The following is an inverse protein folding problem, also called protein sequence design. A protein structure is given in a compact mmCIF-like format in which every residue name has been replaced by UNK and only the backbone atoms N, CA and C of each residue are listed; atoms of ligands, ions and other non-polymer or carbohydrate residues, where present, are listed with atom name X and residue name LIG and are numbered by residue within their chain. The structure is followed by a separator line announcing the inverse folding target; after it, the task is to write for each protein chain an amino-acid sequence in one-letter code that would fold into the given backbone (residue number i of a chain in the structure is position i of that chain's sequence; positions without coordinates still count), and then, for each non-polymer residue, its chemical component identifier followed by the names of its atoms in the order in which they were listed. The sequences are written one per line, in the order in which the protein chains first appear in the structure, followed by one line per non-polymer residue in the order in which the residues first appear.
data_IF_332414711859
#
_entry.id   IF_332414711859
#
_cell.length_a   1.000
_cell.length_b   1.000
_cell.length_c   1.000
_cell.angle_alpha   90.00
_cell.angle_beta   90.00
_cell.angle_gamma   90.00
#
_symmetry.space_group_name_H-M   'P 1'
#
loop_
_entity.id
_entity.type
_entity.pdbx_description
1 polymer ?
#
# COMPACT_ATOMS: atom_id res chain seq x y z
N UNK A 1 -20.20 -17.19 0.85
CA UNK A 1 -18.72 -16.65 1.01
C UNK A 1 -18.52 -15.97 2.29
N UNK A 2 -17.26 -16.49 2.49
CA UNK A 2 -16.99 -15.80 3.64
C UNK A 2 -16.33 -14.96 4.12
N UNK A 3 -17.11 -14.33 5.21
CA UNK A 3 -16.70 -12.66 5.00
C UNK A 3 -15.51 -12.00 6.17
N UNK A 4 -14.55 -11.99 5.19
CA UNK A 4 -13.17 -11.70 6.21
C UNK A 4 -13.05 -10.76 6.55
N UNK A 5 -14.12 -9.04 6.49
CA UNK A 5 -13.85 -8.26 7.28
C UNK A 5 -14.05 -7.86 8.63
N UNK A 6 -13.24 -7.63 9.08
CA UNK A 6 -13.63 -7.58 11.01
C UNK A 6 -14.47 -6.90 11.46
N UNK A 7 -14.29 -5.20 10.45
CA UNK A 7 -15.62 -4.50 11.18
C UNK A 7 -17.14 -5.09 10.48
N UNK A 8 -17.36 -5.72 9.57
CA UNK A 8 -18.42 -6.16 9.06
C UNK A 8 -19.02 -6.88 9.98
N UNK A 9 -18.22 -7.99 10.74
CA UNK A 9 -19.11 -8.78 11.30
C UNK A 9 -19.19 -8.13 12.98
N UNK A 10 -20.14 -8.64 13.70
CA UNK A 10 -20.62 -8.31 15.32
C UNK A 10 -19.43 -8.83 16.16
N UNK A 11 -19.25 -8.49 16.97
CA UNK A 11 -18.35 -9.07 18.04
C UNK A 11 -18.47 -10.30 18.71
N UNK A 12 -19.41 -11.16 18.60
CA UNK A 12 -19.87 -12.33 18.93
C UNK A 12 -19.21 -13.36 18.02
N UNK A 13 -19.25 -12.91 16.19
CA UNK A 13 -19.04 -13.23 15.42
C UNK A 13 -17.18 -13.17 14.85
N UNK A 14 -16.76 -12.24 15.61
CA UNK A 14 -15.17 -12.33 15.71
C UNK A 14 -14.87 -12.85 17.17
N UNK A 15 -15.43 -12.74 18.04
CA UNK A 15 -15.44 -14.14 19.02
C UNK A 15 -14.72 -15.30 18.74
N UNK A 16 -15.60 -15.75 17.63
CA UNK A 16 -15.90 -17.18 18.05
C UNK A 16 -14.80 -17.77 16.49
N UNK A 17 -14.69 -16.79 15.59
CA UNK A 17 -13.19 -16.84 15.14
C UNK A 17 -12.41 -16.79 15.45
N UNK A 18 -12.24 -16.17 16.26
CA UNK A 18 -10.64 -16.50 16.95
C UNK A 18 -10.62 -17.59 18.00
N UNK A 19 -11.45 -17.64 18.61
CA UNK A 19 -11.79 -18.71 19.66
C UNK A 19 -11.40 -20.03 18.60
N UNK A 20 -11.72 -20.38 17.11
CA UNK A 20 -11.64 -21.46 16.05
C UNK A 20 -10.24 -21.18 15.68
N UNK A 21 -9.40 -20.15 16.06
CA UNK A 21 -8.10 -19.98 15.55
C UNK A 21 -7.75 -19.10 14.20
N UNK A 22 -7.16 -18.14 14.24
CA UNK A 22 -7.18 -16.86 13.13
C UNK A 22 -5.55 -17.60 12.54
N UNK A 23 -4.86 -17.50 11.68
CA UNK A 23 -3.86 -18.12 10.91
C UNK A 23 -2.91 -16.15 11.15
N UNK A 24 -3.19 -15.68 9.96
CA UNK A 24 -3.14 -14.02 9.89
C UNK A 24 -4.56 -13.13 10.16
N UNK A 25 -3.75 -11.44 10.40
CA UNK A 25 -4.36 -10.99 10.17
C UNK A 25 -4.32 -9.72 8.93
N UNK A 26 -4.98 -9.36 8.13
CA UNK A 26 -3.85 -8.50 7.13
C UNK A 26 -4.70 -7.13 7.41
N UNK A 27 -3.38 -5.67 7.37
CA UNK A 27 -4.16 -4.27 7.77
C UNK A 27 -3.79 -4.05 6.46
N UNK A 28 -4.92 -3.60 5.81
CA UNK A 28 -4.84 -2.67 4.68
C UNK A 28 -4.18 -1.20 5.38
N UNK A 29 -3.28 -0.32 4.30
CA UNK A 29 -2.52 0.88 4.97
C UNK A 29 -2.78 1.52 3.56
N UNK A 30 -3.41 2.77 3.66
CA UNK A 30 -3.67 3.49 2.17
C UNK A 30 -3.37 5.21 2.63
N UNK A 31 -3.93 5.63 1.99
CA UNK A 31 -4.11 7.13 2.17
C UNK A 31 -5.31 7.68 1.62
N UNK A 32 -5.57 8.99 1.66
CA UNK A 32 -6.83 9.85 0.58
C UNK A 32 -6.18 10.77 0.15
N UNK A 33 -5.79 10.67 -1.14
CA UNK A 33 -4.83 11.64 -1.86
C UNK A 33 -5.25 11.41 -3.33
N UNK A 34 -4.85 12.33 -4.32
CA UNK A 34 -4.37 12.73 -5.66
C UNK A 34 -4.16 11.10 -6.34
N UNK A 35 -4.98 11.09 -7.33
CA UNK A 35 -4.26 9.79 -8.39
C UNK A 35 -4.27 10.37 -9.50
N UNK A 36 -3.87 11.51 -10.20
CA UNK A 36 -4.56 12.06 -11.80
C UNK A 36 -6.04 12.32 -11.33
N UNK A 37 -6.20 13.19 -12.97
CA UNK A 37 -7.55 13.61 -12.98
C UNK A 37 -8.40 12.08 -13.51
N UNK A 38 -8.04 10.74 -13.69
CA UNK A 38 -8.56 9.34 -13.70
C UNK A 38 -8.76 8.40 -12.56
N UNK A 39 -8.21 8.79 -11.47
CA UNK A 39 -8.66 8.09 -10.25
C UNK A 39 -9.03 8.29 -9.41
N UNK A 40 -10.34 8.13 -8.46
CA UNK A 40 -10.53 8.87 -7.08
C UNK A 40 -9.44 8.95 -5.80
N UNK A 41 -9.67 9.83 -4.54
CA UNK A 41 -8.48 9.71 -4.02
C UNK A 41 -8.70 8.49 -3.04
N UNK A 42 -9.34 7.79 -3.06
CA UNK A 42 -9.44 6.39 -1.88
C UNK A 42 -8.09 4.87 -2.73
N UNK A 43 -7.75 5.51 -3.84
CA UNK A 43 -6.53 4.53 -4.63
C UNK A 43 -5.68 3.87 -3.83
N UNK A 44 -4.92 4.16 -3.02
CA UNK A 44 -4.32 3.26 -2.49
C UNK A 44 -4.81 1.98 -1.55
N UNK A 45 -6.23 2.71 -0.75
CA UNK A 45 -6.87 2.12 0.13
C UNK A 45 -7.41 0.76 -0.42
N UNK A 46 -7.85 1.16 -1.40
CA UNK A 46 -8.80 0.11 -2.73
C UNK A 46 -7.58 -0.65 -3.19
N UNK A 47 -6.68 -0.72 -3.26
CA UNK A 47 -5.57 -1.44 -3.44
C UNK A 47 -5.08 -2.41 -2.49
N UNK A 48 -5.06 -1.79 -1.38
CA UNK A 48 -4.91 -2.30 -0.37
C UNK A 48 -5.64 -3.36 -0.33
N UNK A 49 -6.50 -2.78 -0.15
CA UNK A 49 -8.30 -3.72 0.12
C UNK A 49 -8.13 -5.35 -0.22
N UNK A 50 -8.37 -4.84 -2.17
CA UNK A 50 -8.48 -6.06 -3.00
C UNK A 50 -7.37 -6.63 -3.13
N UNK A 51 -6.06 -6.40 -2.45
CA UNK A 51 -4.71 -7.43 -2.68
C UNK A 51 -5.45 -8.65 -1.20
N UNK A 52 -5.61 -7.74 -0.09
CA UNK A 52 -6.17 -8.60 1.33
C UNK A 52 -7.16 -9.17 1.16
N UNK A 53 -7.95 -8.74 0.10
CA UNK A 53 -9.35 -9.29 -0.39
C UNK A 53 -8.58 -11.15 -1.09
N UNK A 54 -8.16 -10.77 -2.17
CA UNK A 54 -7.45 -11.81 -2.92
C UNK A 54 -6.98 -12.72 -2.35
N UNK A 55 -6.07 -12.15 -1.21
CA UNK A 55 -4.65 -13.09 -0.21
C UNK A 55 -5.42 -13.38 0.42
N UNK A 56 -6.79 -13.34 1.67
CA UNK A 56 -7.95 -13.79 2.22
C UNK A 56 -8.13 -15.07 1.38
N UNK A 57 -9.30 -14.95 0.30
CA UNK A 57 -9.77 -16.01 -0.67
C UNK A 57 -8.93 -17.14 -0.90
N UNK A 58 -7.27 -16.56 -1.34
CA UNK A 58 -6.27 -17.68 -1.63
C UNK A 58 -6.18 -18.71 -0.63
N UNK A 59 -5.72 -18.01 0.05
CA UNK A 59 -5.61 -18.49 1.43
C UNK A 59 -6.46 -19.11 2.31
N UNK A 60 -7.75 -19.28 2.14
CA UNK A 60 -9.01 -19.86 2.91
C UNK A 60 -8.64 -20.84 2.01
N UNK A 61 -8.54 -21.12 0.50
CA UNK A 61 -8.26 -22.28 -0.27
C UNK A 61 -7.22 -23.38 -0.40
N UNK A 62 -5.84 -22.69 0.44
CA UNK A 62 -5.26 -22.89 0.80
C UNK A 62 -5.30 -23.51 2.24
N UNK A 63 -6.63 -23.85 3.02
CA UNK A 63 -6.83 -24.25 4.89
C UNK A 63 -6.21 -22.82 5.45
N UNK A 64 -5.98 -21.96 5.27
CA UNK A 64 -5.43 -21.11 6.10
C UNK A 64 -6.84 -20.10 6.33
N UNK A 65 -6.67 -19.42 7.92
CA UNK A 65 -8.26 -18.51 7.98
C UNK A 65 -7.04 -17.57 8.59
N UNK A 66 -8.00 -16.18 7.38
CA UNK A 66 -7.64 -14.77 7.65
C UNK A 66 -8.59 -13.99 7.74
N UNK A 67 -8.73 -12.96 8.50
CA UNK A 67 -9.19 -11.51 8.85
C UNK A 67 -8.53 -10.35 8.13
N UNK A 68 -9.25 -9.58 7.88
CA UNK A 68 -8.98 -8.38 7.38
C UNK A 68 -9.36 -6.90 8.24
N UNK A 69 -8.24 -6.50 8.68
CA UNK A 69 -8.67 -5.73 10.27
C UNK A 69 -9.36 -4.12 8.85
N UNK A 70 -9.71 -3.42 10.01
CA UNK A 70 -10.51 -1.87 9.15
C UNK A 70 -8.80 -1.19 8.81
N UNK A 71 -9.40 -0.72 7.22
CA UNK A 71 -8.22 -0.30 6.70
C UNK A 71 -7.69 1.27 7.28
N UNK A 72 -6.59 1.55 7.33
CA UNK A 72 -5.59 2.96 7.61
C UNK A 72 -5.97 4.06 6.23
N UNK A 73 -6.96 4.60 6.28
CA UNK A 73 -7.05 5.66 5.19
C UNK A 73 -6.69 6.86 5.02
N UNK A 74 -6.55 7.53 6.31
CA UNK A 74 -5.35 8.70 6.06
C UNK A 74 -4.27 8.50 7.19
N UNK A 75 -3.05 8.97 5.87
CA UNK A 75 -1.85 8.06 6.42
C UNK A 75 -0.63 9.60 6.49
N UNK A 76 0.29 9.16 5.74
CA UNK A 76 1.44 10.61 4.97
C UNK A 76 1.39 10.84 3.81
N UNK A 77 0.52 11.93 3.19
CA UNK A 77 0.26 12.64 2.02
C UNK A 77 0.57 13.99 1.79
N UNK A 78 1.43 14.80 2.64
CA UNK A 78 2.03 16.35 2.88
C UNK A 78 2.36 16.62 1.49
N UNK A 79 2.95 15.97 0.76
CA UNK A 79 3.71 16.21 -0.92
C UNK A 79 2.20 16.24 -1.97
N UNK A 80 0.81 15.81 -1.14
CA UNK A 80 -0.39 16.14 -2.36
C UNK A 80 -1.27 17.24 -1.77
N UNK A 81 -1.08 17.83 -0.56
CA UNK A 81 -1.49 18.61 -0.40
C UNK A 81 -2.17 19.99 -0.83
N UNK A 82 -1.10 20.13 -1.97
CA UNK A 82 -1.34 21.10 -2.91
C UNK A 82 -2.51 20.56 -3.81
N UNK A 83 -2.88 19.57 -4.32
CA UNK A 83 -4.07 18.82 -4.75
C UNK A 83 -5.95 18.89 -3.69
N UNK A 84 -7.08 19.93 -4.33
CA UNK A 84 -8.03 19.49 -3.35
C UNK A 84 -8.61 17.94 -3.11
N UNK A 85 -8.68 17.62 -1.42
CA UNK A 85 -9.03 16.16 -1.29
C UNK A 85 -8.07 15.76 -0.65
N UNK A 86 -7.17 15.47 -0.67
CA UNK A 86 -5.83 15.12 -0.23
C UNK A 86 -5.63 15.11 0.88
N UNK A 87 -5.46 13.94 1.91
CA UNK A 87 -5.56 14.54 3.38
C UNK A 87 -4.06 13.35 4.27
N UNK A 88 -3.99 14.24 5.32
CA UNK A 88 -2.64 13.64 5.89
C UNK A 88 -2.61 13.57 7.52
N UNK A 89 -1.79 12.59 8.15
CA UNK A 89 -1.58 12.90 9.26
C UNK A 89 0.02 13.21 9.03
N UNK A 90 0.40 13.93 10.88
CA UNK A 90 2.26 14.01 10.84
C UNK A 90 2.26 12.62 11.15
N UNK A 91 3.44 12.51 10.74
CA UNK A 91 4.60 11.25 11.02
C UNK A 91 4.44 10.84 12.96
N UNK A 92 4.75 11.85 13.59
CA UNK A 92 3.74 11.24 14.74
C UNK A 92 3.05 10.64 15.13
N UNK A 93 1.64 10.90 14.70
CA UNK A 93 0.27 10.93 14.80
C UNK A 93 0.29 9.85 13.81
N UNK A 94 0.84 9.38 12.83
CA UNK A 94 0.42 8.06 12.13
C UNK A 94 1.37 7.09 12.81
N UNK A 95 2.58 6.90 12.99
CA UNK A 95 2.96 6.24 14.02
C UNK A 95 2.28 5.60 15.68
N UNK A 96 2.17 6.29 16.20
CA UNK A 96 1.06 6.33 17.19
C UNK A 96 -0.73 5.57 17.13
N UNK A 97 -1.09 5.94 15.79
CA UNK A 97 -2.18 5.33 15.13
C UNK A 97 -1.87 3.79 14.89
N UNK A 98 -0.84 3.72 14.08
CA UNK A 98 -0.32 2.23 13.55
C UNK A 98 -0.09 1.47 14.96
N UNK A 99 0.61 1.79 15.73
CA UNK A 99 0.70 1.05 17.06
C UNK A 99 -0.40 0.84 18.05
N UNK A 100 -1.44 2.00 18.23
CA UNK A 100 -2.68 1.67 18.89
C UNK A 100 -3.62 0.74 18.12
N UNK A 101 -3.40 0.49 16.72
CA UNK A 101 -4.33 -0.12 16.39
C UNK A 101 -3.59 -1.53 16.21
N UNK A 102 -2.09 -1.50 15.84
CA UNK A 102 -2.05 -3.25 16.16
C UNK A 102 -1.91 -3.75 17.95
N UNK A 103 -1.37 -2.58 18.60
CA UNK A 103 -2.08 -3.17 20.06
C UNK A 103 -3.33 -3.71 20.40
N UNK A 104 -4.25 -3.27 19.83
CA UNK A 104 -5.77 -3.65 19.77
C UNK A 104 -6.11 -4.80 19.17
N UNK A 105 -5.35 -4.92 18.34
CA UNK A 105 -5.73 -6.34 17.34
C UNK A 105 -4.90 -7.51 18.44
N UNK A 106 -3.48 -7.17 18.73
CA UNK A 106 -2.88 -8.04 19.60
C UNK A 106 -3.51 -8.58 21.20
N UNK A 107 -4.49 -7.33 21.53
CA UNK A 107 -4.99 -7.29 23.01
C UNK A 107 -6.22 -8.08 22.77
N UNK A 108 -6.61 -8.87 21.53
CA UNK A 108 -7.77 -9.99 20.96
C UNK A 108 -7.28 -11.50 20.79
N UNK A 109 -6.08 -11.27 20.67
CA UNK A 109 -5.06 -12.67 20.45
C UNK A 109 -5.19 -12.59 18.85
N UNK A 110 -5.13 -11.50 18.05
CA UNK A 110 -4.65 -11.34 16.89
C UNK A 110 -3.50 -11.46 16.27
N UNK A 111 -2.71 -12.20 16.79
CA UNK A 111 -1.09 -12.17 16.49
C UNK A 111 -0.49 -12.00 15.01
N UNK A 112 -0.56 -12.50 14.17
CA UNK A 112 0.30 -12.73 13.05
C UNK A 112 -0.16 -11.50 12.18
N UNK A 113 0.14 -10.26 12.61
CA UNK A 113 -0.14 -9.10 11.74
C UNK A 113 0.49 -9.00 10.83
N UNK A 114 0.03 -8.51 9.42
CA UNK A 114 0.48 -8.17 8.03
C UNK A 114 0.00 -6.80 7.84
N UNK A 115 0.57 -6.24 7.69
CA UNK A 115 0.53 -4.25 6.91
C UNK A 115 0.56 -4.71 5.56
N UNK A 116 -0.27 -4.51 5.26
CA UNK A 116 -0.52 -4.45 3.25
C UNK A 116 -0.16 -3.14 3.11
N UNK A 117 0.69 -2.16 2.42
CA UNK A 117 0.36 -1.33 2.10
C UNK A 117 0.44 -0.99 0.62
N UNK A 118 -0.39 0.26 0.91
CA UNK A 118 -0.53 0.80 -0.78
C UNK A 118 -0.22 2.14 -1.10
N UNK A 119 0.54 2.60 -0.55
CA UNK A 119 0.91 3.90 -0.41
C UNK A 119 2.88 4.28 -0.28
N UNK A 120 3.36 4.46 -1.18
CA UNK A 120 4.20 4.76 -1.36
C UNK A 120 5.19 5.87 -0.17
N UNK A 121 4.36 6.51 0.29
CA UNK A 121 5.45 8.00 1.01
C UNK A 121 5.33 7.36 2.86
N UNK A 122 4.25 6.44 2.82
CA UNK A 122 4.32 5.16 4.25
C UNK A 122 5.60 4.57 4.22
N UNK A 123 6.59 3.94 3.64
CA UNK A 123 7.64 3.15 3.68
C UNK A 123 8.79 3.10 4.84
N UNK A 124 8.76 4.89 4.60
CA UNK A 124 10.29 4.80 5.76
C UNK A 124 9.78 4.69 7.34
N UNK A 125 8.41 5.38 7.26
CA UNK A 125 8.05 5.09 8.60
C UNK A 125 7.23 4.07 9.16
N UNK A 126 6.37 3.22 8.14
CA UNK A 126 6.14 2.19 8.42
C UNK A 126 7.34 1.00 9.15
N UNK A 127 8.32 1.37 8.10
CA UNK A 127 9.56 0.29 8.24
C UNK A 127 10.29 1.02 9.60
N UNK A 128 10.32 2.00 10.32
CA UNK A 128 10.55 3.07 11.65
C UNK A 128 9.23 2.12 12.50
N UNK A 129 8.34 2.09 12.36
CA UNK A 129 7.03 1.23 13.15
C UNK A 129 7.12 0.03 13.45
N UNK A 130 7.06 -0.96 12.08
CA UNK A 130 7.13 -2.15 13.04
C UNK A 130 8.66 -2.53 13.19
N UNK A 131 9.99 -1.63 13.76
CA UNK A 131 11.41 -1.94 14.56
C UNK A 131 11.11 -2.03 15.47
N UNK A 132 10.41 -0.22 16.13
CA UNK A 132 9.85 0.16 17.20
C UNK A 132 8.87 -0.48 18.15
N UNK A 133 7.72 -1.71 17.26
CA UNK A 133 6.89 -1.68 17.82
C UNK A 133 7.14 -3.31 18.32
N UNK A 134 8.07 -3.96 17.62
CA UNK A 134 9.22 -5.03 17.99
C UNK A 134 9.83 -4.72 19.20
N UNK A 135 10.40 -3.47 19.45
CA UNK A 135 11.44 -3.49 20.17
C UNK A 135 10.66 -2.95 21.62
N UNK A 136 9.69 -2.76 21.17
CA UNK A 136 8.82 -2.07 22.81
C UNK A 136 7.41 -2.84 23.05
N UNK A 137 7.49 -3.98 22.36
CA UNK A 137 6.33 -5.10 22.88
C UNK A 137 6.94 -6.55 22.52
N UNK A 138 8.37 -6.69 22.09
CA UNK A 138 8.31 -7.65 22.07
C UNK A 138 7.64 -8.91 20.30
N UNK A 139 6.60 -7.82 19.87
CA UNK A 139 5.50 -8.86 19.42
C UNK A 139 6.15 -7.94 17.56
N UNK A 140 5.80 -8.95 16.70
CA UNK A 140 5.77 -8.79 15.10
C UNK A 140 5.03 -8.30 14.28
N UNK A 141 5.28 -7.43 13.69
CA UNK A 141 4.17 -7.02 12.26
C UNK A 141 5.03 -6.95 11.40
N UNK A 142 4.77 -7.63 9.75
CA UNK A 142 5.40 -7.29 9.08
C UNK A 142 4.44 -6.62 8.03
N UNK A 143 5.49 -6.38 7.14
CA UNK A 143 4.99 -5.31 6.40
C UNK A 143 5.27 -5.83 4.69
N UNK A 144 4.49 -5.31 4.16
CA UNK A 144 4.16 -6.04 2.60
C UNK A 144 4.14 -4.67 1.64
N UNK A 145 4.70 -4.78 0.50
CA UNK A 145 4.31 -3.38 -0.52
C UNK A 145 4.32 -4.61 -1.39
N UNK A 146 3.11 -3.82 -2.28
CA UNK A 146 2.64 -4.61 -3.37
C UNK A 146 3.53 -4.42 -4.65
N UNK A 147 4.04 -3.20 -4.86
CA UNK A 147 5.07 -3.37 -5.92
C UNK A 147 6.91 -3.38 -5.81
N UNK A 148 6.92 -4.26 -4.58
CA UNK A 148 8.46 -4.79 -4.13
C UNK A 148 7.58 -6.31 -4.69
N UNK A 149 6.74 -6.92 -4.31
CA UNK A 149 5.85 -8.54 -4.09
C UNK A 149 6.09 -8.62 -5.89
N UNK A 150 5.24 -7.90 -6.31
CA UNK A 150 5.32 -7.75 -8.05
C UNK A 150 6.30 -7.29 -9.15
N UNK A 151 7.64 -6.83 -8.11
CA UNK A 151 8.61 -6.06 -8.64
C UNK A 151 9.06 -6.87 -10.29
N UNK A 152 9.14 -8.11 -10.12
CA UNK A 152 9.08 -8.63 -11.78
C UNK A 152 8.40 -8.81 -12.90
N UNK A 153 6.70 -8.34 -12.59
CA UNK A 153 5.89 -8.32 -13.28
C UNK A 153 6.03 -6.54 -13.56
N UNK A 154 6.18 -5.58 -12.65
CA UNK A 154 6.05 -4.18 -13.07
C UNK A 154 7.82 -3.69 -13.41
N UNK A 155 8.97 -4.65 -13.55
CA UNK A 155 9.50 -4.87 -14.03
C UNK A 155 9.70 -4.80 -15.58
N UNK A 156 8.52 -5.33 -16.11
CA UNK A 156 8.19 -5.42 -17.61
C UNK A 156 7.47 -4.43 -17.98
N UNK A 157 7.09 -3.49 -17.40
CA UNK A 157 6.11 -2.40 -18.02
C UNK A 157 6.95 -1.42 -18.63
N UNK A 158 6.75 -0.94 -19.89
CA UNK A 158 7.63 -0.27 -20.41
C UNK A 158 7.51 1.91 -20.26
N UNK A 159 6.73 1.78 -18.99
CA UNK A 159 6.72 3.22 -18.78
C UNK A 159 6.57 3.16 -17.49
N UNK A 160 7.93 3.42 -16.57
CA UNK A 160 8.11 3.24 -15.42
C UNK A 160 7.81 4.50 -14.76
N UNK A 161 6.47 4.66 -13.88
CA UNK A 161 6.32 5.81 -13.06
C UNK A 161 6.46 5.44 -11.80
N UNK A 162 5.85 6.15 -10.96
CA UNK A 162 6.13 6.70 -9.22
C UNK A 162 4.70 6.60 -8.27
N UNK A 163 3.88 7.09 -9.55
CA UNK A 163 2.58 8.04 -9.00
C UNK A 163 1.61 7.71 -9.76
N UNK A 164 0.01 7.02 -9.88
CA UNK A 164 -0.85 7.45 -10.78
C UNK A 164 -0.32 6.75 -12.09
N UNK A 165 0.88 5.98 -12.59
CA UNK A 165 1.00 5.17 -13.82
C UNK A 165 0.81 3.94 -14.06
N UNK A 166 1.25 3.71 -15.25
CA UNK A 166 0.65 1.96 -15.81
C UNK A 166 0.21 1.20 -14.92
N UNK A 167 1.12 0.91 -14.21
CA UNK A 167 0.67 -0.26 -12.74
C UNK A 167 0.04 -0.16 -12.19
N UNK A 168 0.06 1.18 -11.14
CA UNK A 168 -1.05 1.60 -9.99
C UNK A 168 -2.20 1.14 -11.13
N UNK A 169 -2.53 2.44 -12.04
CA UNK A 169 -3.60 2.60 -12.87
C UNK A 169 -4.32 1.04 -13.12
N UNK A 170 -3.30 0.12 -13.84
CA UNK A 170 -3.81 -1.32 -14.23
C UNK A 170 -4.19 -1.79 -12.93
N UNK A 171 -3.78 -2.06 -11.34
CA UNK A 171 -4.10 -2.77 -10.30
C UNK A 171 -5.40 -1.98 -9.88
N UNK A 172 -5.11 -0.85 -9.72
CA UNK A 172 -7.00 -0.15 -9.66
C UNK A 172 -7.93 -0.76 -10.65
N UNK A 173 -7.62 -0.82 -11.80
CA UNK A 173 -8.96 -1.70 -12.55
C UNK A 173 -9.02 -3.17 -12.42
N UNK A 174 -7.91 -3.50 -11.97
CA UNK A 174 -8.05 -5.07 -11.41
C UNK A 174 -9.09 -5.35 -10.35
N UNK A 175 -9.12 -4.77 -9.53
CA UNK A 175 -9.77 -4.79 -8.41
C UNK A 175 -10.71 -4.22 -8.20
N UNK A 176 -11.49 -3.67 -8.72
CA UNK A 176 -12.52 -3.16 -9.54
C UNK A 176 -12.99 -1.71 -8.93
N UNK A 177 -11.99 -0.79 -9.07
CA UNK A 177 -11.87 0.56 -8.92
C UNK A 177 -12.64 1.32 -10.11
N UNK A 178 -13.48 2.52 -9.79
CA UNK A 178 -13.98 3.34 -10.88
C UNK A 178 -12.77 3.84 -11.95
N UNK A 179 -12.10 3.77 -12.67
CA UNK A 179 -11.77 4.73 -13.30
C UNK A 179 -11.91 5.26 -14.81
N UNK A 180 -11.48 6.54 -14.33
CA UNK A 180 -11.83 7.43 -15.65
C UNK A 180 -10.69 7.62 -16.75
N UNK A 181 -10.41 6.25 -17.48
CA UNK A 181 -9.53 6.11 -18.38
C UNK A 181 -9.24 6.97 -19.57
N UNK A 182 -10.49 7.31 -20.44
CA UNK A 182 -10.29 8.95 -20.71
C UNK A 182 -9.85 10.58 -20.05
N UNK A 183 -9.82 10.15 -19.16
CA UNK A 183 -8.96 11.18 -18.61
C UNK A 183 -7.70 10.83 -18.14
N UNK A 184 -7.21 9.78 -18.19
CA UNK A 184 -5.77 9.09 -18.11
C UNK A 184 -4.58 9.68 -18.68
N UNK A 185 -3.59 10.44 -18.64
CA UNK A 185 -2.55 11.29 -18.97
C UNK A 185 -1.19 10.84 -18.60
N UNK A 186 0.07 11.55 -19.23
CA UNK A 186 0.96 11.12 -19.17
C UNK A 186 1.69 12.55 -18.86
N UNK A 187 2.10 12.54 -17.54
CA UNK A 187 3.17 13.70 -17.00
C UNK A 187 4.25 13.55 -16.40
N UNK A 188 5.25 14.29 -15.70
CA UNK A 188 6.29 14.19 -15.53
C UNK A 188 6.72 13.08 -15.58
N UNK A 189 6.70 12.78 -17.27
CA UNK A 189 7.52 11.70 -17.43
C UNK A 189 8.91 11.75 -17.98
N UNK A 190 9.13 13.19 -18.16
CA UNK A 190 10.63 13.42 -18.22
C UNK A 190 11.10 14.12 -17.07
N UNK A 191 12.15 13.36 -16.08
CA UNK A 191 12.52 13.66 -14.72
C UNK A 191 13.58 14.76 -14.94
N UNK A 192 14.46 15.04 -15.90
CA UNK A 192 15.35 15.93 -15.83
C UNK A 192 14.32 17.30 -16.46
N UNK A 193 13.03 17.10 -17.32
CA UNK A 193 12.18 18.83 -17.60
C UNK A 193 11.61 19.08 -15.98
N UNK A 194 11.58 17.84 -15.22
CA UNK A 194 11.06 17.93 -14.05
C UNK A 194 12.06 19.15 -13.77
N UNK A 195 12.91 18.14 -13.64
CA UNK A 195 13.86 19.01 -12.44
C UNK A 195 14.57 20.59 -13.00
N UNK A 196 14.37 20.88 -13.97
CA UNK A 196 14.71 22.45 -14.77
C UNK A 196 13.38 22.98 -14.22
N UNK A 197 11.98 22.46 -14.45
CA UNK A 197 10.58 23.28 -14.10
C UNK A 197 10.84 23.59 -12.22
N UNK A 198 11.53 22.62 -11.69
CA UNK A 198 11.27 22.53 -10.20
C UNK A 198 12.69 23.92 -10.13
N UNK A 199 13.00 24.36 -10.77
CA UNK A 199 14.15 25.78 -10.54
C UNK A 199 15.27 25.09 -9.72
N UNK A 200 15.77 24.04 -9.74
CA UNK A 200 16.96 23.21 -9.02
C UNK A 200 17.51 22.07 -9.65
N UNK A 201 18.59 21.24 -9.17
CA UNK A 201 19.15 20.72 -10.36
C UNK A 201 18.99 19.41 -9.95
N UNK A 202 18.29 19.26 -8.68
CA UNK A 202 17.47 17.75 -8.22
C UNK A 202 16.37 17.84 -7.60
N UNK A 203 15.58 16.30 -7.85
CA UNK A 203 14.17 16.39 -7.24
C UNK A 203 14.10 15.33 -6.50
N UNK A 204 13.14 14.64 -6.00
CA UNK A 204 12.80 13.67 -4.93
C UNK A 204 12.61 12.42 -5.79
N UNK A 205 12.01 13.24 -7.49
CA UNK A 205 11.64 12.08 -8.10
C UNK A 205 13.10 11.85 -9.14
N UNK A 206 13.95 12.60 -9.15
CA UNK A 206 15.34 12.55 -9.93
C UNK A 206 15.96 11.51 -9.38
N UNK A 207 17.01 11.93 -9.57
CA UNK A 207 18.59 10.90 -9.19
C UNK A 207 18.36 10.56 -8.44
N UNK A 208 17.97 11.01 -6.99
CA UNK A 208 18.47 11.32 -5.81
C UNK A 208 16.95 10.48 -5.07
N UNK A 209 15.97 10.41 -5.69
CA UNK A 209 14.26 9.66 -5.24
C UNK A 209 14.95 8.63 -4.27
N UNK A 210 14.38 8.53 -2.99
CA UNK A 210 14.23 7.82 -2.25
C UNK A 210 13.41 6.30 -2.22
N UNK A 211 12.35 6.54 -3.52
CA UNK A 211 12.35 5.22 -4.13
C UNK A 211 13.19 4.41 -5.00
N UNK A 212 14.07 4.82 -5.41
CA UNK A 212 15.02 4.73 -6.49
C UNK A 212 15.97 3.82 -5.53
N UNK A 213 17.05 3.17 -5.77
CA UNK A 213 18.54 2.67 -5.58
C UNK A 213 19.16 3.90 -6.74
N UNK A 214 19.45 5.05 -6.12
CA UNK A 214 20.18 5.75 -5.76
C UNK A 214 21.51 6.22 -5.31
N UNK A 215 22.29 7.25 -5.25
CA UNK A 215 23.60 7.38 -5.05
C UNK A 215 23.77 7.54 -3.84
N UNK A 216 22.81 6.89 -3.12
CA UNK A 216 23.18 6.76 -1.15
C UNK A 216 22.93 8.31 -0.72
N UNK A 217 22.30 9.12 -1.36
CA UNK A 217 21.68 10.92 -0.85
C UNK A 217 20.16 10.74 -0.38
N UNK A 218 19.86 11.10 0.86
CA UNK A 218 18.05 11.09 0.96
C UNK A 218 17.57 12.08 0.08
N UNK A 219 17.16 12.74 -0.60
CA UNK A 219 16.36 14.16 -0.84
C UNK A 219 15.05 14.22 -0.23
N UNK A 220 14.50 14.74 0.47
CA UNK A 220 13.11 15.24 0.74
C UNK A 220 12.46 14.91 -0.42
N UNK A 221 10.96 14.87 0.03
CA UNK A 221 10.29 15.07 -1.05
C UNK A 221 9.92 16.11 -1.55
N UNK A 222 9.75 16.49 -2.45
CA UNK A 222 8.91 17.74 -2.77
C UNK A 222 7.75 17.95 -3.25
N UNK A 223 7.05 19.05 -3.17
CA UNK A 223 5.62 19.21 -3.66
C UNK A 223 5.57 18.90 -4.70
N UNK A 224 4.73 17.48 -4.97
CA UNK A 224 4.22 17.48 -6.25
C UNK A 224 3.55 17.94 -7.27
N UNK A 225 3.06 19.24 -6.96
CA UNK A 225 1.96 20.13 -7.58
C UNK A 225 3.36 20.60 -8.32
N UNK A 226 4.41 20.53 -7.80
CA UNK A 226 5.62 21.71 -8.21
C UNK A 226 6.45 20.96 -9.32
N UNK A 227 5.80 19.63 -9.99
CA UNK A 227 6.39 18.28 -10.78
C UNK A 227 5.58 18.20 -11.77
N UNK A 228 4.19 17.79 -11.18
CA UNK A 228 2.99 17.56 -12.44
C UNK A 228 1.92 18.31 -11.85
N UNK A 229 1.48 18.95 -12.86
CA UNK A 229 0.45 19.82 -12.94
C UNK A 229 -1.03 18.62 -12.97
N UNK A 230 -0.97 17.68 -13.22
CA UNK A 230 -1.95 16.24 -13.45
C UNK A 230 -2.00 15.91 -11.92
N UNK A 231 -0.62 15.74 -11.05
CA UNK A 231 -0.56 14.99 -10.06
C UNK A 231 -0.43 13.10 -10.83
N UNK A 232 0.06 12.94 -11.92
CA UNK A 232 0.32 12.09 -12.52
C UNK A 232 2.05 12.16 -12.77
N UNK A 233 2.97 10.84 -12.09
CA UNK A 233 4.01 10.69 -12.05
C UNK A 233 4.52 9.37 -13.37
N UNK A 234 4.53 9.65 -14.63
CA UNK A 234 4.92 8.17 -15.05
C UNK A 234 3.81 8.53 -16.24
N UNK A 235 3.06 7.44 -17.48
CA UNK A 235 1.97 7.22 -18.50
C UNK A 235 1.39 6.09 -18.05
N UNK A 236 -0.38 6.64 -17.52
CA UNK A 236 -1.38 6.02 -17.62
C UNK A 236 -1.91 6.06 -17.93
N UNK A 237 -1.78 6.29 -19.19
CA UNK A 237 -2.75 5.62 -20.70
C UNK A 237 -2.58 4.47 -21.16
N UNK A 238 -1.46 3.58 -20.33
CA UNK A 238 -1.15 2.44 -20.93
C UNK A 238 -1.44 1.19 -20.13
N UNK A 239 -2.31 1.48 -18.73
CA UNK A 239 -2.63 1.23 -18.30
C UNK A 239 -3.88 0.12 -18.32
N UNK A 240 -3.73 -1.34 -18.59
CA UNK A 240 -5.03 -2.41 -18.52
C UNK A 240 -5.43 -3.06 -17.53
N UNK A 241 -6.62 -3.44 -17.52
CA UNK A 241 -7.04 -4.43 -16.15
C UNK A 241 -6.13 -5.82 -16.47
N UNK A 242 -5.95 -6.47 -17.73
CA UNK A 242 -4.78 -7.61 -17.90
C UNK A 242 -3.44 -7.72 -17.31
N UNK A 243 -3.00 -6.22 -17.14
CA UNK A 243 -2.12 -5.76 -16.44
C UNK A 243 -2.10 -6.04 -14.63
N UNK A 244 -2.87 -5.29 -14.27
CA UNK A 244 -3.37 -5.27 -13.11
C UNK A 244 -3.52 -6.49 -12.46
N UNK A 245 -4.34 -7.70 -12.96
CA UNK A 245 -4.38 -9.03 -13.25
C UNK A 245 -3.21 -9.79 -12.80
N UNK A 246 -1.96 -9.68 -14.01
CA UNK A 246 -0.62 -10.10 -13.91
C UNK A 246 -0.12 -9.66 -12.46
N UNK A 247 -0.57 -8.30 -12.18
CA UNK A 247 0.67 -8.12 -10.86
C UNK A 247 -0.58 -9.13 -9.68
N UNK A 248 -1.81 -8.80 -9.51
CA UNK A 248 -2.18 -10.04 -8.68
C UNK A 248 -2.00 -11.05 -8.50
N UNK A 249 -1.97 -11.78 -9.74
CA UNK A 249 -1.42 -13.60 -10.42
C UNK A 249 -0.19 -13.61 -9.15
N UNK A 250 0.63 -12.66 -9.29
CA UNK A 250 2.20 -12.68 -8.89
C UNK A 250 2.47 -12.84 -7.49
N UNK A 251 1.63 -11.66 -7.09
CA UNK A 251 1.81 -11.32 -5.32
C UNK A 251 0.74 -12.22 -4.76
N UNK A 252 -0.33 -12.17 -4.82
CA UNK A 252 -1.00 -13.27 -4.09
C UNK A 252 -0.79 -14.63 -4.08
N UNK A 253 -0.07 -15.17 -4.35
CA UNK A 253 1.03 -16.32 -4.00
C UNK A 253 1.88 -16.43 -3.03
N UNK A 254 2.53 -15.00 -3.11
CA UNK A 254 3.48 -14.44 -2.54
C UNK A 254 3.04 -14.18 -1.17
N UNK A 255 1.93 -13.64 -0.79
CA UNK A 255 1.07 -12.82 0.64
C UNK A 255 0.97 -14.40 1.13
N UNK A 256 0.29 -15.24 0.61
CA UNK A 256 -0.34 -16.66 0.95
C UNK A 256 0.92 -17.49 1.61
N UNK A 257 2.07 -17.25 1.29
CA UNK A 257 3.43 -17.98 1.70
C UNK A 257 3.82 -16.94 2.98
N UNK A 258 4.03 -16.30 3.03
CA UNK A 258 4.05 -15.38 4.32
C UNK A 258 2.93 -15.49 5.31
N UNK A 259 1.25 -16.11 4.89
CA UNK A 259 0.75 -15.85 6.37
C UNK A 259 1.00 -17.80 6.08
N UNK A 260 1.64 -18.54 5.24
CA UNK A 260 1.81 -19.96 6.03
C UNK A 260 2.85 -20.31 6.49
N UNK A 261 4.32 -19.65 6.54
CA UNK A 261 5.47 -18.96 7.21
C UNK A 261 5.29 -18.70 8.73
N UNK A 262 4.31 -17.47 8.99
CA UNK A 262 3.78 -17.08 9.95
C UNK A 262 3.07 -17.94 10.89
N UNK A 263 1.98 -18.80 10.07
CA UNK A 263 1.45 -19.97 11.25
C UNK A 263 2.27 -20.63 11.62
N UNK A 264 2.94 -21.09 10.71
CA UNK A 264 3.83 -22.65 11.59
C UNK A 264 5.17 -22.13 12.14
N UNK A 265 5.42 -20.57 12.77
CA UNK A 265 6.41 -20.28 13.29
C UNK A 265 5.90 -19.85 14.62
N UNK A 266 5.41 -20.58 15.62
CA UNK A 266 4.72 -20.08 16.90
C UNK A 266 5.17 -18.58 17.13
N UNK A 267 4.70 -18.24 17.71
CA UNK A 267 5.39 -16.72 18.50
C UNK A 267 6.15 -17.19 19.58
N UNK A 268 7.01 -16.22 19.95
CA UNK A 268 7.67 -16.13 21.18
C UNK A 268 6.33 -15.90 22.26
N UNK A 269 6.22 -16.69 22.92
CA UNK A 269 4.98 -16.73 24.54
C UNK A 269 5.15 -15.62 24.83
#
# INVERSE_FOLDING_TARGET
MTEYYMERMTWKEVEAVIAEGVDAILLPIGTTEQHGPHMPLDTDCIIARGIAERAAAAAEEAGLRVLIAPTLNVTLSWYHMQYPGSMRLSTTTFLQVFNEVCESLHHHGLRNIIAVNGHGGNVAALTVAVNHYLETTGRRVFLLQWWELAGDVIGTVEGPGVHAEEAETSLALAVGQRVLMEKATIDAWDRGAAVKDAGHTWTSLGKYNLLHKGPGVTVPMDMLRDISESGVVGDARRATPELGQRILDAMVPRVVTVIRDMSETAPPA
#
